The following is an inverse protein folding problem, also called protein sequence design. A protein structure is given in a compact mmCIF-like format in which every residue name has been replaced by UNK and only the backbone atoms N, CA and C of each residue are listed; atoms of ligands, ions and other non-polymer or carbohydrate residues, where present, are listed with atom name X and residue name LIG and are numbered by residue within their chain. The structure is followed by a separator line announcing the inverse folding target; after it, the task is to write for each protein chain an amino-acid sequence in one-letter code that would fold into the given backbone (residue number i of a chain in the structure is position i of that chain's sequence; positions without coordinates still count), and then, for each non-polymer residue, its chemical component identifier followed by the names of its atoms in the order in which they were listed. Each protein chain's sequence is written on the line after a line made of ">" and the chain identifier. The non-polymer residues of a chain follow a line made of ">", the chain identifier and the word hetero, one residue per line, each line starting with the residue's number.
data_IF_639407335899
#
_entry.id   IF_639407335899
#
_cell.length_a   1.000
_cell.length_b   1.000
_cell.length_c   1.000
_cell.angle_alpha   90.00
_cell.angle_beta   90.00
_cell.angle_gamma   90.00
#
_symmetry.space_group_name_H-M   'P 1'
#
loop_
_entity.id
_entity.type
_entity.pdbx_description
1 polymer ?
#
# COMPACT_ATOMS: atom_id res chain seq x y z
N UNK A 1 3.18 0.89 -6.18
CA UNK A 1 2.06 0.38 -5.34
C UNK A 1 1.81 1.33 -3.90
N UNK A 2 2.47 2.31 -3.56
CA UNK A 2 2.00 3.49 -2.86
C UNK A 2 0.90 4.30 -2.96
N UNK A 3 1.06 5.22 -4.17
CA UNK A 3 0.22 5.91 -4.39
C UNK A 3 -1.18 5.14 -4.93
N UNK A 4 -1.53 4.44 -5.35
CA UNK A 4 -2.89 2.84 -5.59
C UNK A 4 -2.93 2.53 -4.53
N UNK A 5 -2.54 2.13 -3.76
CA UNK A 5 -3.33 1.83 -2.32
C UNK A 5 -3.65 3.21 -1.37
N UNK A 6 -3.40 4.17 -1.29
CA UNK A 6 -3.77 5.54 -0.78
C UNK A 6 -4.99 6.09 -1.46
N UNK A 7 -5.28 6.02 -2.70
CA UNK A 7 -6.11 7.00 -3.48
C UNK A 7 -6.81 5.45 -4.66
N UNK A 8 -8.40 5.90 -4.64
CA UNK A 8 -8.96 5.11 -5.38
C UNK A 8 -9.11 4.80 -6.81
N UNK A 9 -8.59 5.83 -7.09
CA UNK A 9 -8.67 6.13 -8.53
C UNK A 9 -7.07 6.79 -8.71
N UNK A 10 -5.98 6.38 -9.20
CA UNK A 10 -4.34 7.31 -9.43
C UNK A 10 -4.47 7.48 -11.39
N UNK A 11 -3.85 8.75 -12.22
CA UNK A 11 -3.47 8.64 -13.34
C UNK A 11 -1.83 8.24 -13.66
N UNK A 12 -1.87 7.91 -14.05
CA UNK A 12 -0.16 7.37 -14.80
C UNK A 12 0.44 8.88 -14.40
N UNK A 13 0.47 10.02 -14.38
CA UNK A 13 1.27 11.02 -14.67
C UNK A 13 1.47 11.92 -13.27
N UNK A 14 0.19 10.92 -12.48
CA UNK A 14 0.14 11.43 -11.07
C UNK A 14 1.53 10.51 -10.56
N UNK A 15 1.08 9.15 -10.62
CA UNK A 15 2.12 8.32 -10.24
C UNK A 15 3.47 8.94 -10.58
N UNK A 16 3.71 8.98 -11.78
CA UNK A 16 5.31 9.53 -12.09
C UNK A 16 5.83 10.54 -11.35
N UNK A 17 4.48 11.61 -11.28
CA UNK A 17 5.38 12.59 -10.14
C UNK A 17 5.11 12.59 -9.51
N UNK A 18 4.20 11.58 -8.24
CA UNK A 18 4.46 11.36 -7.26
C UNK A 18 6.50 10.82 -6.46
N UNK A 19 6.76 9.54 -7.61
CA UNK A 19 8.06 9.00 -7.37
C UNK A 19 9.09 9.60 -8.52
N UNK A 20 9.74 10.75 -7.75
CA UNK A 20 10.63 11.33 -8.25
C UNK A 20 11.89 10.62 -8.60
N UNK A 21 12.48 10.17 -9.68
CA UNK A 21 13.52 9.45 -10.06
C UNK A 21 12.89 8.25 -11.03
N UNK A 22 11.78 8.03 -11.16
CA UNK A 22 11.21 6.69 -11.91
C UNK A 22 11.03 7.26 -13.50
N UNK A 23 11.61 6.76 -14.54
CA UNK A 23 11.26 6.79 -15.71
C UNK A 23 10.25 6.25 -16.04
N UNK A 24 9.13 7.32 -17.46
CA UNK A 24 7.73 6.70 -17.80
C UNK A 24 8.16 5.34 -18.15
N UNK A 25 9.10 5.22 -18.63
CA UNK A 25 9.59 3.30 -19.16
C UNK A 25 9.68 2.38 -17.98
N UNK A 26 9.80 2.51 -16.90
CA UNK A 26 10.09 1.52 -15.80
C UNK A 26 9.19 2.17 -14.88
N UNK A 27 8.02 2.95 -14.66
CA UNK A 27 6.65 2.88 -14.53
C UNK A 27 5.85 2.16 -15.09
N UNK A 28 5.89 2.07 -16.54
CA UNK A 28 4.87 1.06 -17.55
C UNK A 28 5.23 -0.22 -17.06
N UNK A 29 6.52 -0.36 -16.91
CA UNK A 29 6.98 -1.70 -16.64
C UNK A 29 6.21 -2.41 -15.21
N UNK A 30 6.81 -1.18 -14.45
CA UNK A 30 6.47 -1.81 -13.18
C UNK A 30 4.67 -2.21 -12.83
N UNK A 31 3.98 -1.06 -13.57
CA UNK A 31 2.30 -1.14 -13.56
C UNK A 31 2.03 -2.23 -14.50
N UNK A 32 2.70 -2.79 -15.30
CA UNK A 32 2.45 -4.03 -16.19
C UNK A 32 2.56 -5.02 -14.83
N UNK A 33 3.67 -5.40 -14.29
CA UNK A 33 4.20 -6.62 -13.85
C UNK A 33 2.93 -6.42 -12.77
N UNK A 34 2.69 -5.59 -12.16
CA UNK A 34 1.42 -5.60 -11.10
C UNK A 34 0.08 -6.11 -11.21
N UNK A 35 -0.06 -5.50 -13.09
CA UNK A 35 -1.60 -6.03 -13.78
C UNK A 35 -1.65 -7.57 -13.68
N UNK A 36 -0.49 -8.16 -14.26
CA UNK A 36 -0.09 -9.41 -14.57
C UNK A 36 -0.14 -9.97 -13.31
N UNK A 37 0.02 -9.57 -11.94
CA UNK A 37 -0.04 -10.02 -10.53
C UNK A 37 -1.50 -10.21 -9.79
N UNK A 38 -2.60 -9.46 -11.09
CA UNK A 38 -3.31 -9.05 -10.59
C UNK A 38 -3.44 -8.47 -9.36
N UNK A 39 -2.19 -7.49 -8.99
CA UNK A 39 -2.86 -6.25 -7.79
C UNK A 39 -3.01 -5.02 -8.06
N UNK A 40 -3.46 -4.96 -9.12
CA UNK A 40 -3.85 -3.87 -9.72
C UNK A 40 -4.56 -4.16 -10.59
N UNK A 41 -5.96 -2.92 -11.34
CA UNK A 41 -6.54 -2.75 -12.59
C UNK A 41 -6.30 -1.42 -13.23
N UNK A 42 -6.11 -1.43 -14.41
CA UNK A 42 -6.15 -0.23 -15.51
C UNK A 42 -7.48 -0.19 -15.94
N UNK A 43 -8.05 1.22 -15.33
CA UNK A 43 -9.18 1.70 -15.74
C UNK A 43 -9.52 2.94 -16.86
N UNK A 44 -10.14 2.98 -17.14
CA UNK A 44 -10.64 4.40 -18.15
C UNK A 44 -10.99 5.30 -16.82
N UNK A 45 -10.75 6.63 -17.41
CA UNK A 45 -11.41 8.29 -16.59
C UNK A 45 -12.76 8.01 -16.64
N UNK A 46 -13.17 8.44 -15.46
CA UNK A 46 -14.55 8.36 -15.24
C UNK A 46 -14.81 10.06 -16.13
N UNK A 47 -14.72 10.69 -16.59
CA UNK A 47 -14.59 12.28 -16.98
C UNK A 47 -13.68 12.21 -17.97
N UNK A 48 -13.43 11.37 -18.32
CA UNK A 48 -12.44 11.62 -20.02
C UNK A 48 -11.51 10.13 -19.75
N UNK A 49 -12.61 9.47 -21.05
CA UNK A 49 -12.53 7.98 -21.43
C UNK A 49 -10.86 7.95 -22.37
N UNK A 50 -10.35 9.17 -22.53
CA UNK A 50 -8.99 9.45 -22.77
C UNK A 50 -7.38 9.42 -21.69
N UNK A 51 -8.06 9.34 -20.83
CA UNK A 51 -7.31 9.00 -19.05
C UNK A 51 -7.07 7.82 -18.75
N UNK A 52 -5.88 7.01 -18.98
CA UNK A 52 -5.61 6.09 -17.87
C UNK A 52 -5.54 6.31 -16.26
N UNK A 53 -6.37 5.58 -15.86
CA UNK A 53 -6.46 5.42 -14.16
C UNK A 53 -6.13 4.13 -13.56
N UNK A 54 -5.69 3.76 -12.52
CA UNK A 54 -5.23 2.72 -12.00
C UNK A 54 -5.83 2.82 -10.62
N UNK A 55 -6.30 1.22 -9.94
CA UNK A 55 -6.71 1.12 -8.95
C UNK A 55 -6.48 -0.14 -8.66
N UNK A 56 -6.41 -0.65 -7.34
CA UNK A 56 -6.23 -1.96 -6.62
C UNK A 56 -7.45 -2.91 -6.90
N UNK A 57 -6.67 -4.17 -7.55
CA UNK A 57 -8.17 -5.28 -7.34
C UNK A 57 -8.31 -5.56 -5.58
N UNK A 58 -9.24 -7.00 -5.89
CA UNK A 58 -9.70 -7.50 -4.37
C UNK A 58 -8.05 -8.01 -3.76
N UNK A 59 -7.75 -8.73 -4.46
CA UNK A 59 -6.37 -9.25 -4.33
C UNK A 59 -5.23 -8.09 -3.57
N UNK A 60 -4.96 -7.36 -4.55
CA UNK A 60 -4.30 -6.01 -4.02
C UNK A 60 -4.36 -5.50 -2.94
N UNK A 61 -5.85 -4.85 -2.40
CA UNK A 61 -6.46 -4.73 -1.26
C UNK A 61 -5.95 -5.54 0.05
N UNK A 62 -5.65 -6.79 -0.17
CA UNK A 62 -5.32 -7.96 0.76
C UNK A 62 -3.62 -7.59 1.08
N UNK A 63 -3.14 -6.90 0.44
CA UNK A 63 -1.68 -6.79 0.37
C UNK A 63 -1.47 -5.41 1.53
N UNK A 64 -2.64 -4.81 1.47
CA UNK A 64 -2.45 -3.23 2.42
C UNK A 64 -1.88 -3.31 3.83
N UNK A 65 -2.30 -4.77 4.79
CA UNK A 65 -1.81 -4.93 5.67
C UNK A 65 -0.09 -4.98 6.47
N UNK A 66 0.50 -5.92 5.21
CA UNK A 66 1.52 -6.47 4.87
C UNK A 66 2.35 -5.15 4.43
N UNK A 67 2.69 -4.75 4.02
CA UNK A 67 2.97 -2.94 3.38
C UNK A 67 2.92 -1.87 4.46
N UNK A 68 1.35 -2.35 5.36
CA UNK A 68 1.62 -1.32 6.59
C UNK A 68 2.40 -1.87 7.89
N UNK A 69 2.76 -3.11 7.80
CA UNK A 69 3.68 -3.44 9.22
C UNK A 69 5.31 -3.38 8.34
N UNK A 70 5.57 -3.26 7.16
CA UNK A 70 6.41 -3.34 6.95
C UNK A 70 7.17 -1.46 7.13
N UNK A 71 5.89 -0.90 6.83
CA UNK A 71 6.08 0.93 6.84
C UNK A 71 6.35 0.58 8.22
N UNK A 72 6.04 0.17 9.02
CA UNK A 72 6.08 0.49 10.84
C UNK A 72 7.57 0.15 11.49
N UNK A 73 8.06 -1.09 10.96
CA UNK A 73 8.81 -1.75 11.17
C UNK A 73 9.96 -0.62 10.54
N UNK A 74 10.08 0.05 9.22
CA UNK A 74 10.82 0.82 9.24
C UNK A 74 10.82 1.85 9.58
N UNK A 75 9.94 2.28 9.88
CA UNK A 75 9.74 3.69 10.37
C UNK A 75 10.32 3.47 11.85
N UNK A 76 10.06 2.37 12.50
CA UNK A 76 10.64 1.95 14.15
C UNK A 76 12.26 2.19 14.27
N UNK A 77 12.59 1.02 13.12
CA UNK A 77 14.08 0.69 13.55
C UNK A 77 15.25 1.16 12.47
N UNK A 78 14.32 2.06 11.71
CA UNK A 78 15.33 2.94 10.58
C UNK A 78 14.81 3.92 10.22
N UNK A 79 14.43 4.49 11.01
CA UNK A 79 14.11 5.65 11.10
C UNK A 79 15.28 7.34 10.80
N UNK A 80 16.30 6.90 11.74
CA UNK A 80 17.75 7.10 10.82
C UNK A 80 18.09 7.23 9.08
N UNK A 81 17.09 6.79 8.73
CA UNK A 81 17.38 6.66 7.31
C UNK A 81 15.95 6.86 6.43
N UNK A 82 15.26 6.82 7.16
CA UNK A 82 13.50 7.58 6.25
C UNK A 82 13.43 8.73 6.57
N UNK A 83 13.95 9.45 8.02
CA UNK A 83 13.59 11.07 8.28
C UNK A 83 14.79 11.62 8.16
N UNK A 84 14.98 12.83 8.10
CA UNK A 84 15.91 14.37 7.89
C UNK A 84 16.48 13.92 9.42
N UNK A 85 15.53 13.94 10.44
CA UNK A 85 15.87 14.07 11.76
C UNK A 85 16.01 12.74 12.49
N UNK A 86 15.78 11.94 12.03
CA UNK A 86 16.36 10.85 12.68
C UNK A 86 15.24 9.52 13.80
N UNK A 87 14.18 10.78 14.05
CA UNK A 87 13.29 10.30 14.76
C UNK A 87 12.49 9.52 14.55
N UNK A 88 11.98 8.32 15.17
CA UNK A 88 10.93 7.19 15.20
C UNK A 88 9.47 8.25 15.11
N UNK A 89 8.54 7.89 14.67
CA UNK A 89 6.95 7.91 14.21
C UNK A 89 6.06 7.12 14.44
N UNK A 90 4.82 7.53 14.73
CA UNK A 90 3.74 6.46 14.54
C UNK A 90 3.13 6.66 13.00
N UNK A 91 2.24 5.82 12.71
CA UNK A 91 1.54 5.40 11.44
C UNK A 91 0.82 6.90 11.30
N UNK A 92 0.58 7.15 12.36
CA UNK A 92 -0.77 7.91 12.74
C UNK A 92 -0.16 9.38 12.22
N UNK A 93 0.78 9.91 12.88
CA UNK A 93 1.55 10.81 12.29
C UNK A 93 2.00 11.50 11.09
N UNK A 94 2.29 10.05 10.48
CA UNK A 94 2.39 10.15 9.03
C UNK A 94 1.63 9.70 7.66
N UNK A 95 0.28 9.28 8.33
CA UNK A 95 -0.39 8.94 7.16
C UNK A 95 -2.18 9.63 7.92
N UNK A 96 -2.30 10.37 8.48
CA UNK A 96 -3.21 10.73 8.84
C UNK A 96 -5.03 10.56 8.30
N UNK A 97 -4.52 10.69 6.80
CA UNK A 97 -6.17 11.06 6.24
C UNK A 97 -6.10 9.03 5.98
N UNK A 98 -5.13 8.03 5.95
CA UNK A 98 -5.31 6.96 5.41
C UNK A 98 -5.22 5.86 6.27
N UNK A 99 -4.98 6.21 7.81
CA UNK A 99 -4.88 5.51 8.83
C UNK A 99 -6.26 4.67 9.05
N UNK A 100 -7.17 4.93 8.84
CA UNK A 100 -8.29 4.26 8.95
C UNK A 100 -8.56 3.12 7.66
N UNK A 101 -8.25 2.91 6.55
CA UNK A 101 -8.10 2.19 5.46
C UNK A 101 -6.58 1.36 5.57
N UNK A 102 -5.52 1.76 6.18
CA UNK A 102 -4.67 0.79 6.61
C UNK A 102 -4.87 -0.09 7.65
N UNK A 103 -5.07 0.89 8.87
CA UNK A 103 -5.05 0.18 10.18
C UNK A 103 -6.27 -0.79 10.31
N UNK A 104 -7.56 -0.17 9.53
CA UNK A 104 -8.84 -1.19 9.95
C UNK A 104 -8.83 -2.67 9.02
N UNK A 105 -7.79 -3.08 7.96
CA UNK A 105 -7.77 -3.82 8.05
C UNK A 105 -6.55 -4.40 8.27
N UNK A 106 -5.51 -4.10 8.86
CA UNK A 106 -4.83 -4.66 9.73
C UNK A 106 -5.37 -5.16 11.42
N UNK A 107 -6.32 -4.28 11.89
CA UNK A 107 -7.12 -4.84 12.95
C UNK A 107 -8.04 -5.92 12.62
N UNK A 108 -8.66 -6.30 11.52
CA UNK A 108 -9.41 -7.38 11.15
C UNK A 108 -8.02 -8.58 10.86
N UNK A 109 -6.97 -8.29 10.41
CA UNK A 109 -5.93 -9.70 10.44
C UNK A 109 -5.58 -9.74 12.11
N UNK A 110 -5.44 -9.04 12.89
CA UNK A 110 -5.03 -8.91 14.21
C UNK A 110 -6.18 -9.36 15.37
N UNK A 111 -8.12 -9.41 14.79
CA UNK A 111 -8.87 -10.35 15.08
C UNK A 111 -8.90 -11.18 14.60
N UNK A 112 -8.62 -11.39 13.47
CA UNK A 112 -8.62 -12.83 12.77
C UNK A 112 -7.71 -13.85 13.39
N UNK A 113 -6.28 -13.40 13.94
CA UNK A 113 -5.59 -14.48 14.97
C UNK A 113 -6.09 -14.34 15.73
N UNK A 114 -7.08 -14.35 16.48
CA UNK A 114 -7.83 -14.51 17.76
C UNK A 114 -8.42 -15.32 17.88
N UNK A 115 -8.23 -16.27 16.44
CA UNK A 115 -9.59 -17.54 16.75
C UNK A 115 -8.63 -18.63 16.45
N UNK A 116 -7.36 -19.67 17.11
CA UNK A 116 -6.59 -20.42 17.20
C UNK A 116 -6.72 -20.62 18.76
N UNK A 117 -7.55 -20.99 20.09
CA UNK A 117 -6.91 -21.52 20.92
C UNK A 117 -5.51 -22.77 20.51
N UNK A 118 -4.75 -22.81 20.68
CA UNK A 118 -3.61 -23.52 20.85
C UNK A 118 -3.61 -24.34 21.96
N UNK A 119 -4.78 -24.82 21.93
CA UNK A 119 -5.00 -25.90 23.20
C UNK A 119 -5.52 -27.40 22.11
N UNK A 120 -3.89 -27.81 23.30
CA UNK A 120 -3.85 -29.79 22.96
C UNK A 120 -3.32 -29.98 21.45
N UNK A 121 -2.46 -31.38 22.08
CA UNK A 121 -1.72 -31.52 22.89
C UNK A 121 -1.07 -32.97 22.06
N UNK A 122 -0.39 -33.86 22.24
CA UNK A 122 0.04 -34.57 23.81
C UNK A 122 1.90 -35.17 23.35
N UNK A 123 1.77 -35.51 24.78
CA UNK A 123 3.21 -36.44 25.51
C UNK A 123 4.88 -35.83 25.84
#
# INVERSE_FOLDING_TARGET
>A
MRDVAFHRLVKFSQILKNNQGLTPRVLSLRLKDLQNDGLIERVLGPKDQRVVNYRLTKKGNDTIPILTGFIQYGVQYHSNRVFEDGEPRELADLYPRDQPEMLGRLLSYARGAKSTPTSERPR
#
